data_IF_563513572844
#
_entry.id   IF_563513572844
#
_cell.length_a   1.000
_cell.length_b   1.000
_cell.length_c   1.000
_cell.angle_alpha   90.00
_cell.angle_beta   90.00
_cell.angle_gamma   90.00
#
_symmetry.space_group_name_H-M   'P 1'
#
loop_
_entity.id
_entity.type
_entity.pdbx_description
1 polymer ?
#
# COMPACT_ATOMS: atom_id res chain seq x y z
N UNK A 1 -12.17 46.88 -80.59
CA UNK A 1 -11.03 47.50 -79.24
C UNK A 1 -10.90 46.22 -78.23
N UNK A 2 -9.78 45.63 -77.97
CA UNK A 2 -9.06 44.97 -76.41
C UNK A 2 -10.08 44.06 -75.88
N UNK A 3 -9.70 43.04 -74.90
CA UNK A 3 -10.17 41.63 -74.88
C UNK A 3 -10.51 40.99 -73.36
N UNK A 4 -10.72 39.61 -73.31
CA UNK A 4 -10.64 38.90 -72.19
C UNK A 4 -11.66 38.85 -71.10
N UNK A 5 -12.54 37.48 -71.10
CA UNK A 5 -11.91 36.71 -69.92
C UNK A 5 -12.82 34.85 -70.26
N UNK A 6 -11.94 34.05 -70.23
CA UNK A 6 -12.12 33.02 -69.87
C UNK A 6 -12.62 32.48 -68.35
N UNK A 7 -13.65 31.87 -68.25
CA UNK A 7 -14.12 31.11 -67.39
C UNK A 7 -15.15 30.39 -67.41
N UNK A 8 -15.64 29.09 -66.60
CA UNK A 8 -14.89 28.07 -66.19
C UNK A 8 -15.45 26.76 -66.21
N UNK A 9 -14.96 25.54 -66.31
CA UNK A 9 -15.81 24.00 -65.67
C UNK A 9 -14.98 24.12 -64.50
N UNK A 10 -16.58 23.69 -63.67
CA UNK A 10 -16.04 22.53 -62.88
C UNK A 10 -16.90 21.37 -62.80
N UNK A 11 -15.51 20.66 -62.71
CA UNK A 11 -15.53 18.99 -62.66
C UNK A 11 -15.84 18.68 -61.20
N UNK A 12 -17.17 18.32 -61.07
CA UNK A 12 -17.47 17.64 -59.59
C UNK A 12 -16.70 16.30 -59.85
N UNK A 13 -15.51 15.90 -59.18
CA UNK A 13 -15.12 14.52 -59.30
C UNK A 13 -15.02 14.23 -57.60
N UNK A 14 -15.97 14.00 -56.75
CA UNK A 14 -15.51 13.10 -55.47
C UNK A 14 -15.41 11.75 -55.66
N UNK A 15 -13.81 11.33 -55.35
CA UNK A 15 -13.36 10.10 -55.12
C UNK A 15 -12.64 10.13 -53.55
N UNK A 16 -13.61 9.69 -52.53
CA UNK A 16 -13.96 9.36 -51.16
C UNK A 16 -12.72 7.90 -51.38
N UNK A 17 -11.28 8.21 -51.37
CA UNK A 17 -10.88 6.84 -51.10
C UNK A 17 -10.69 6.06 -49.69
N UNK A 18 -10.75 5.00 -49.32
CA UNK A 18 -10.78 4.11 -48.10
C UNK A 18 -9.16 4.08 -47.96
N UNK A 19 -9.01 4.99 -46.88
CA UNK A 19 -7.51 4.84 -46.18
C UNK A 19 -7.37 3.01 -46.05
N UNK A 20 -6.38 2.57 -46.87
CA UNK A 20 -5.79 1.33 -46.89
C UNK A 20 -5.90 0.69 -45.62
N UNK A 21 -6.11 -0.56 -45.07
CA UNK A 21 -6.45 -1.48 -43.97
C UNK A 21 -5.35 -1.41 -43.36
N UNK A 22 -3.94 -1.22 -44.15
CA UNK A 22 -2.71 -1.62 -43.34
C UNK A 22 -2.44 -0.56 -42.68
N UNK A 23 -2.82 1.12 -42.78
CA UNK A 23 -2.67 2.31 -42.05
C UNK A 23 -3.75 2.10 -40.76
N UNK A 24 -4.87 1.85 -40.68
CA UNK A 24 -5.65 1.19 -40.07
C UNK A 24 -4.88 0.39 -38.87
N UNK A 25 -4.57 -0.63 -39.48
CA UNK A 25 -4.07 -1.67 -38.29
C UNK A 25 -3.10 -0.76 -37.79
N UNK A 26 -1.84 -0.28 -38.46
CA UNK A 26 -0.94 0.08 -37.55
C UNK A 26 -1.18 1.31 -36.48
N UNK A 27 -2.03 1.92 -37.07
CA UNK A 27 -2.70 2.92 -35.83
C UNK A 27 -3.25 2.28 -34.78
N UNK A 28 -3.53 1.38 -34.79
CA UNK A 28 -4.37 0.64 -33.58
C UNK A 28 -3.09 -0.14 -32.77
N UNK A 29 -2.48 -0.62 -33.71
CA UNK A 29 -1.27 -0.74 -32.87
C UNK A 29 -0.20 0.24 -31.95
N UNK A 30 0.35 1.33 -32.63
CA UNK A 30 0.25 2.48 -32.15
C UNK A 30 -0.20 2.43 -30.99
N UNK A 31 -1.38 3.37 -31.07
CA UNK A 31 -2.36 2.90 -30.22
C UNK A 31 -2.49 2.33 -28.76
N UNK A 32 -2.38 1.26 -29.06
CA UNK A 32 -2.03 0.15 -28.00
C UNK A 32 -0.75 0.00 -27.29
N UNK A 33 0.20 0.19 -28.15
CA UNK A 33 1.34 0.14 -27.47
C UNK A 33 1.72 1.73 -26.91
N UNK A 34 1.62 2.39 -27.17
CA UNK A 34 0.95 3.43 -26.07
C UNK A 34 0.37 3.61 -24.68
N UNK A 35 -0.77 3.08 -24.69
CA UNK A 35 -1.69 2.93 -23.88
C UNK A 35 -1.01 1.73 -22.57
N UNK A 36 -0.12 0.40 -23.42
CA UNK A 36 0.39 -0.25 -22.58
C UNK A 36 2.03 0.62 -22.21
N UNK A 37 2.37 1.33 -22.32
CA UNK A 37 3.74 1.59 -22.19
C UNK A 37 3.36 2.94 -21.41
N UNK A 38 2.43 3.97 -21.52
CA UNK A 38 1.84 4.57 -20.48
C UNK A 38 1.47 4.14 -18.74
N UNK A 39 0.48 3.14 -19.33
CA UNK A 39 -0.34 2.35 -18.10
C UNK A 39 0.86 1.39 -16.99
N UNK A 40 1.56 1.04 -17.84
CA UNK A 40 2.31 -0.44 -17.24
C UNK A 40 3.49 0.29 -15.82
N UNK A 41 4.10 1.85 -15.86
CA UNK A 41 4.80 2.05 -14.78
C UNK A 41 3.40 2.24 -13.28
N UNK A 42 2.60 2.50 -13.51
CA UNK A 42 2.03 2.62 -12.42
C UNK A 42 1.50 1.61 -11.70
N UNK A 43 1.68 0.62 -12.47
CA UNK A 43 1.44 -0.84 -11.69
C UNK A 43 2.27 -1.91 -10.75
N UNK A 44 3.30 -0.68 -11.19
CA UNK A 44 4.68 -1.90 -10.49
C UNK A 44 5.29 -1.30 -9.16
N UNK A 45 5.17 -0.09 -8.94
CA UNK A 45 5.20 -0.05 -7.42
C UNK A 45 5.05 -0.09 -5.77
N UNK A 46 4.21 -1.59 -6.05
CA UNK A 46 3.95 -2.12 -5.06
C UNK A 46 4.45 -3.33 -4.06
N UNK A 47 5.92 -3.42 -4.65
CA UNK A 47 6.78 -4.63 -4.00
C UNK A 47 7.73 -4.25 -3.05
N UNK A 48 8.28 -2.74 -3.03
CA UNK A 48 9.88 -2.94 -2.53
C UNK A 48 9.65 -3.05 -0.58
N UNK A 49 8.88 -3.06 -0.35
CA UNK A 49 8.48 -2.80 0.98
C UNK A 49 8.52 -3.98 2.02
N UNK A 50 7.98 -5.18 1.45
CA UNK A 50 7.60 -6.78 1.57
C UNK A 50 9.43 -6.77 1.58
N UNK A 51 10.29 -6.27 0.49
CA UNK A 51 11.57 -7.12 0.16
C UNK A 51 12.13 -7.06 1.51
N UNK A 52 12.18 -5.57 2.09
CA UNK A 52 12.52 -5.52 3.31
C UNK A 52 12.37 -5.71 4.80
N UNK A 53 11.66 -6.98 4.83
CA UNK A 53 11.10 -7.83 5.83
C UNK A 53 11.79 -9.20 5.92
N UNK A 54 12.73 -9.46 7.05
CA UNK A 54 13.33 -10.39 7.48
C UNK A 54 12.51 -11.22 8.15
N UNK A 55 12.91 -12.47 8.47
CA UNK A 55 11.92 -13.43 9.44
C UNK A 55 13.03 -14.11 10.27
N UNK A 56 12.45 -14.33 11.70
CA UNK A 56 13.44 -14.88 12.23
C UNK A 56 12.73 -16.64 12.19
N UNK A 57 13.80 -18.02 12.41
CA UNK A 57 13.82 -19.16 11.84
C UNK A 57 12.10 -19.63 12.17
N UNK A 58 11.44 -18.95 13.44
CA UNK A 58 10.72 -19.36 13.95
C UNK A 58 9.29 -19.01 13.10
N UNK A 59 9.01 -17.81 12.63
CA UNK A 59 8.46 -17.43 11.85
C UNK A 59 8.51 -17.66 10.40
N UNK A 60 7.12 -18.20 9.83
CA UNK A 60 7.39 -19.19 8.57
C UNK A 60 7.01 -18.45 7.20
N UNK A 61 5.89 -17.12 7.49
CA UNK A 61 6.09 -16.10 6.66
C UNK A 61 4.66 -15.16 7.30
N UNK A 62 3.97 -14.45 6.62
CA UNK A 62 3.14 -13.50 6.54
C UNK A 62 1.86 -13.99 6.49
N UNK A 63 1.32 -15.35 5.51
CA UNK A 63 0.29 -16.25 5.34
C UNK A 63 -0.72 -15.97 6.33
N UNK A 64 -0.21 -16.10 7.68
CA UNK A 64 -1.25 -16.21 9.11
C UNK A 64 -1.97 -14.72 9.48
N UNK A 65 -1.14 -13.85 8.71
CA UNK A 65 -2.40 -12.25 9.20
C UNK A 65 -2.89 -11.64 8.12
N UNK A 66 -3.94 -10.99 8.46
CA UNK A 66 -4.54 -10.74 8.07
C UNK A 66 -4.37 -9.63 6.92
N UNK A 67 -4.83 -9.36 5.83
CA UNK A 67 -4.41 -8.18 4.74
C UNK A 67 -3.86 -6.56 5.66
N UNK A 68 -5.51 -6.53 6.41
CA UNK A 68 -4.64 -5.30 7.36
C UNK A 68 -3.32 -4.87 8.07
N UNK A 69 -3.60 -5.96 8.48
CA UNK A 69 -1.97 -6.27 9.25
C UNK A 69 -0.70 -6.29 8.31
N UNK A 70 -1.06 -7.07 6.96
CA UNK A 70 0.11 -7.10 6.22
C UNK A 70 -0.14 -5.10 5.70
N UNK A 71 -0.79 -4.60 5.37
CA UNK A 71 -1.08 -3.06 4.73
C UNK A 71 0.25 -2.33 6.04
N UNK A 72 -0.12 -2.95 7.30
CA UNK A 72 0.92 -1.96 8.59
C UNK A 72 1.52 -2.26 8.18
N UNK A 73 2.25 -3.55 7.46
CA UNK A 73 3.82 -3.92 8.08
C UNK A 73 4.11 -3.08 6.71
N UNK A 74 3.68 -2.84 5.57
CA UNK A 74 4.36 -2.23 4.23
C UNK A 74 4.49 -0.60 4.46
N UNK A 75 3.75 -0.05 5.20
CA UNK A 75 3.42 1.72 5.64
C UNK A 75 4.80 1.37 6.65
N UNK A 76 4.97 0.48 7.96
CA UNK A 76 5.58 0.51 8.58
C UNK A 76 7.33 0.76 8.45
N UNK A 77 7.71 -0.54 7.44
CA UNK A 77 8.51 -0.60 6.82
C UNK A 77 9.09 0.47 5.84
N UNK A 78 8.31 1.12 4.82
CA UNK A 78 8.30 1.89 3.95
C UNK A 78 9.14 3.64 4.67
N UNK A 79 8.16 3.35 6.36
CA UNK A 79 8.76 5.01 7.28
C UNK A 79 10.14 4.43 7.61
N UNK A 80 9.89 3.04 8.40
CA UNK A 80 11.02 3.12 9.44
C UNK A 80 12.39 2.07 8.71
N UNK A 81 12.63 1.96 7.24
CA UNK A 81 13.52 0.59 6.65
C UNK A 81 12.80 -0.28 7.22
N UNK A 82 14.16 -1.09 6.72
CA UNK A 82 14.12 -2.81 7.30
C UNK A 82 13.63 -3.39 8.79
N UNK A 83 13.30 -4.40 8.73
CA UNK A 83 12.71 -4.61 10.10
C UNK A 83 12.82 -6.50 10.14
N UNK A 84 13.28 -7.07 11.09
CA UNK A 84 12.71 -8.72 11.08
C UNK A 84 11.87 -8.44 12.50
N UNK A 85 11.08 -9.81 11.26
CA UNK A 85 9.95 -10.07 12.29
C UNK A 85 10.02 -11.33 13.16
N UNK A 86 9.69 -10.82 14.61
CA UNK A 86 10.22 -12.52 15.56
C UNK A 86 9.58 -13.04 15.77
N UNK A 87 7.65 -12.34 15.38
CA UNK A 87 6.55 -13.39 15.89
C UNK A 87 5.79 -13.06 15.06
N UNK A 88 4.62 -13.72 14.87
CA UNK A 88 2.92 -13.48 14.05
C UNK A 88 1.65 -13.99 14.87
N UNK A 89 1.35 -15.17 14.11
CA UNK A 89 0.46 -15.59 14.68
C UNK A 89 0.68 -17.19 15.83
N UNK A 90 1.86 -17.44 15.73
CA UNK A 90 2.83 -18.58 16.50
C UNK A 90 3.33 -18.27 17.94
N UNK A 91 3.31 -19.10 18.85
CA UNK A 91 3.50 -18.77 20.19
C UNK A 91 2.44 -18.48 21.02
N UNK A 92 3.39 -18.42 22.80
CA UNK A 92 2.08 -18.18 23.92
C UNK A 92 2.18 -16.43 23.66
N UNK A 93 1.40 -15.88 23.53
CA UNK A 93 0.96 -14.49 23.79
C UNK A 93 -0.07 -14.37 25.24
N UNK A 94 -0.49 -13.25 25.52
CA UNK A 94 -1.31 -12.45 26.69
C UNK A 94 -2.87 -13.24 26.23
N UNK A 95 -3.64 -13.44 27.15
CA UNK A 95 -4.81 -13.98 26.88
C UNK A 95 -5.61 -12.36 26.17
N UNK A 96 -6.08 -12.55 25.21
CA UNK A 96 -7.14 -11.82 24.26
C UNK A 96 -5.82 -11.05 23.02
N UNK A 97 -4.38 -11.40 22.72
CA UNK A 97 -3.58 -11.11 21.90
C UNK A 97 -4.11 -10.60 20.89
N UNK A 98 -3.84 -9.71 19.99
CA UNK A 98 -4.36 -9.90 17.91
C UNK A 98 -3.01 -10.98 17.84
N UNK A 99 -2.45 -11.00 18.15
CA UNK A 99 -1.61 -12.58 17.34
C UNK A 99 -2.17 -13.25 17.07
N UNK A 100 -3.22 -13.71 17.92
CA UNK A 100 -4.24 -14.74 17.66
C UNK A 100 -5.01 -14.29 16.77
N UNK A 101 -5.47 -13.41 16.38
CA UNK A 101 -6.20 -12.88 15.64
C UNK A 101 -5.65 -12.63 14.00
N UNK A 102 -4.40 -12.63 13.89
CA UNK A 102 -3.28 -12.45 12.69
C UNK A 102 -3.04 -11.29 12.35
N UNK A 103 -3.80 -10.46 13.19
CA UNK A 103 -3.96 -8.59 13.56
C UNK A 103 -2.26 -8.25 13.89
N UNK A 104 -1.38 -8.83 14.25
CA UNK A 104 -0.03 -7.93 15.08
C UNK A 104 1.03 -9.08 14.83
N UNK A 105 2.08 -7.95 14.88
CA UNK A 105 3.52 -8.55 14.56
C UNK A 105 4.53 -8.15 16.26
N UNK A 106 5.62 -8.85 16.34
CA UNK A 106 6.34 -8.32 16.97
C UNK A 106 8.10 -8.41 16.43
N UNK A 107 8.87 -7.35 16.50
CA UNK A 107 9.58 -7.07 15.54
C UNK A 107 11.26 -6.18 16.12
N UNK A 108 12.20 -6.43 15.38
CA UNK A 108 13.30 -5.83 15.53
C UNK A 108 13.48 -4.66 14.56
N UNK A 109 13.77 -3.08 14.53
CA UNK A 109 13.93 -2.16 13.70
C UNK A 109 15.64 -2.70 13.27
N UNK A 110 15.93 -2.55 12.25
CA UNK A 110 17.35 -2.51 11.38
C UNK A 110 18.11 -1.49 11.41
N UNK A 111 17.29 -0.55 10.83
CA UNK A 111 17.60 0.97 10.30
C UNK A 111 17.45 1.55 11.67
N UNK A 112 16.38 1.40 12.63
CA UNK A 112 16.49 3.08 13.59
C UNK A 112 16.31 1.81 15.02
N UNK A 113 16.25 2.93 16.13
CA UNK A 113 15.94 2.58 17.54
C UNK A 113 14.29 1.74 17.87
N UNK A 114 14.21 0.84 18.18
CA UNK A 114 12.81 0.84 19.10
C UNK A 114 12.19 2.00 19.70
N UNK A 115 12.60 2.39 20.03
CA UNK A 115 11.89 3.60 20.87
C UNK A 115 11.42 4.64 19.19
N UNK A 116 12.08 5.02 18.51
CA UNK A 116 12.15 6.04 17.33
C UNK A 116 11.07 4.69 16.46
N UNK A 117 11.35 3.95 16.18
CA UNK A 117 10.30 2.90 15.29
C UNK A 117 9.09 2.89 16.35
N UNK A 118 8.80 2.77 17.32
CA UNK A 118 7.66 3.09 17.99
C UNK A 118 7.07 3.65 18.23
N UNK A 119 7.37 5.37 17.81
CA UNK A 119 7.36 6.32 17.86
C UNK A 119 6.06 6.96 16.54
N UNK A 120 7.46 6.16 15.05
CA UNK A 120 6.72 6.52 14.10
C UNK A 120 5.32 5.54 14.19
N UNK A 121 5.54 4.11 14.65
CA UNK A 121 4.07 3.80 14.64
C UNK A 121 3.01 3.88 15.21
N UNK A 122 3.56 4.80 16.44
CA UNK A 122 2.08 5.27 16.79
C UNK A 122 1.34 6.71 15.77
N UNK A 123 2.00 7.07 14.87
CA UNK A 123 2.02 7.90 13.90
C UNK A 123 0.87 7.54 12.62
N UNK A 124 1.04 5.89 11.97
CA UNK A 124 0.30 5.55 11.26
C UNK A 124 -1.14 5.64 11.39
N UNK A 125 -2.34 5.78 10.62
CA UNK A 125 -3.64 6.05 11.22
C UNK A 125 -4.29 4.26 11.30
N UNK A 126 -3.78 3.07 10.74
CA UNK A 126 -4.02 1.47 11.19
C UNK A 126 -3.58 0.59 11.79
N UNK A 127 -2.85 1.53 12.86
CA UNK A 127 -2.16 0.88 13.83
C UNK A 127 -3.01 1.10 15.09
N UNK A 128 -3.93 0.37 16.01
CA UNK A 128 -4.27 0.01 17.11
C UNK A 128 -3.49 0.12 18.28
N UNK A 129 -2.75 -0.96 18.15
CA UNK A 129 -1.57 -1.17 19.71
C UNK A 129 -0.10 -0.65 19.21
N UNK A 130 0.51 -0.29 20.09
CA UNK A 130 1.92 -0.12 19.75
C UNK A 130 2.82 -0.03 20.87
N UNK A 131 3.70 -1.24 21.31
CA UNK A 131 4.08 -1.40 22.66
C UNK A 131 5.70 -1.63 22.31
N UNK A 132 6.65 -1.62 23.33
CA UNK A 132 8.43 -1.48 23.52
C UNK A 132 8.88 -2.31 23.93
N UNK A 133 9.39 -3.27 23.65
CA UNK A 133 9.97 -4.09 24.83
C UNK A 133 11.37 -4.04 25.14
N UNK A 134 11.45 -3.94 26.76
CA UNK A 134 13.24 -3.76 26.73
C UNK A 134 14.54 -4.36 25.91
N UNK A 135 13.99 -5.70 25.51
CA UNK A 135 15.03 -6.35 24.64
C UNK A 135 15.16 -6.04 23.27
N UNK A 136 14.51 -5.03 23.52
CA UNK A 136 14.41 -3.80 21.76
C UNK A 136 13.30 -4.63 20.98
N UNK A 137 12.47 -5.51 21.39
CA UNK A 137 11.63 -5.89 20.70
C UNK A 137 10.03 -4.39 20.39
N UNK A 138 9.69 -4.45 19.33
CA UNK A 138 8.35 -3.65 19.20
C UNK A 138 7.35 -4.57 18.65
N UNK A 139 6.34 -4.17 19.57
CA UNK A 139 5.13 -4.78 19.20
C UNK A 139 4.16 -3.82 18.47
N UNK A 140 3.27 -4.15 17.19
CA UNK A 140 1.89 -3.68 16.43
C UNK A 140 1.27 -4.12 15.95
N UNK A 141 0.13 -3.71 16.67
CA UNK A 141 -1.39 -4.91 15.86
C UNK A 141 -2.29 -3.57 15.29
N UNK A 142 -3.17 -3.82 14.66
CA UNK A 142 -4.08 -3.09 13.87
C UNK A 142 -5.79 -3.31 14.83
N UNK A 143 -5.80 -3.49 16.15
CA UNK A 143 -6.78 -3.68 16.80
C UNK A 143 -7.51 -2.59 17.00
N UNK A 144 -8.03 -2.77 18.37
CA UNK A 144 -8.60 -1.16 18.43
C UNK A 144 -7.83 -0.31 19.06
N UNK A 145 -8.17 0.99 19.10
CA UNK A 145 -7.36 2.15 19.25
C UNK A 145 -7.09 2.20 20.68
N UNK A 146 -5.72 1.94 21.02
CA UNK A 146 -5.61 1.74 22.90
C UNK A 146 -4.41 2.94 23.36
N UNK A 147 -5.43 4.03 24.00
CA UNK A 147 -4.35 5.19 24.58
C UNK A 147 -3.21 4.87 25.26
N UNK A 148 -3.19 3.44 25.91
CA UNK A 148 -1.69 3.05 26.67
C UNK A 148 -1.45 1.86 26.53
N UNK A 149 -0.26 1.45 25.88
CA UNK A 149 -0.15 -0.07 25.77
C UNK A 149 0.09 -0.31 27.49
N UNK A 150 0.74 0.05 28.15
CA UNK A 150 0.66 -0.33 29.84
C UNK A 150 -0.65 0.17 30.26
N UNK A 151 -1.09 -1.02 31.06
CA UNK A 151 -2.05 -0.26 32.02
C UNK A 151 -3.31 0.41 32.64
N UNK A 152 -3.46 1.62 31.80
CA UNK A 152 -4.39 2.42 32.37
C UNK A 152 -5.89 2.16 31.33
N UNK A 153 -5.74 1.09 31.34
CA UNK A 153 -7.34 0.35 30.60
C UNK A 153 -8.65 0.35 31.60
N UNK A 154 -8.56 0.78 32.66
CA UNK A 154 -10.15 0.58 33.70
C UNK A 154 -10.33 2.27 33.36
N UNK A 155 -9.76 3.41 33.77
CA UNK A 155 -10.11 4.54 34.05
C UNK A 155 -11.18 5.11 32.77
N UNK A 156 -10.20 5.33 31.59
CA UNK A 156 -11.31 5.79 30.26
C UNK A 156 -11.87 5.02 29.70
N UNK A 157 -12.27 3.75 29.82
CA UNK A 157 -13.62 2.85 29.54
C UNK A 157 -14.90 3.53 30.59
N UNK A 158 -14.98 3.98 31.63
CA UNK A 158 -16.00 3.86 32.15
C UNK A 158 -16.41 5.90 32.65
N UNK A 159 -15.07 6.55 31.92
CA UNK A 159 -15.91 7.97 31.32
C UNK A 159 -16.03 7.84 29.83
N UNK A 160 -16.35 6.80 29.27
CA UNK A 160 -16.85 7.12 27.61
C UNK A 160 -18.13 6.21 27.81
N UNK A 161 -18.37 5.76 28.57
CA UNK A 161 -19.89 4.98 28.91
C UNK A 161 -20.39 5.79 29.98
N UNK A 162 -20.18 6.97 30.64
CA UNK A 162 -21.03 7.35 31.60
C UNK A 162 -21.44 8.77 31.01
N UNK A 163 -20.79 9.33 29.70
CA UNK A 163 -20.88 10.68 29.17
C UNK A 163 -21.54 10.65 28.16
N UNK A 164 -22.87 8.96 27.87
CA UNK A 164 -23.40 8.87 26.92
C UNK A 164 -25.13 8.87 27.47
N UNK A 165 -25.32 9.30 28.79
CA UNK A 165 -26.64 9.40 29.41
C UNK A 165 -26.95 10.86 29.51
#
# INVERSE_FOLDING_TARGET
>A
MAPANRSARPCDGGLSLPFPYHVRLVMRCIVAAVIVTVCLPVLAHAEPAIEQVSFQPQVKSLRCLKPEAVAMVRELVEKIGPIQITSTCGGRHARNSQHYRGKAIDFRPLATTPRKAAAIAKTLDDVGGVGSYSNGLVHVDVGDRQLAWYGLKRASRRYAYNSRR
#
